data_IF_536052261901
#
_entry.id   IF_536052261901
#
_cell.length_a   1.000
_cell.length_b   1.000
_cell.length_c   1.000
_cell.angle_alpha   90.00
_cell.angle_beta   90.00
_cell.angle_gamma   90.00
#
_symmetry.space_group_name_H-M   'P 1'
#
loop_
_entity.id
_entity.type
_entity.pdbx_description
1 polymer ?
#
# COMPACT_ATOMS: atom_id res chain seq x y z
N UNK A 1 -11.66 10.11 3.59
CA UNK A 1 -11.77 8.81 4.13
C UNK A 1 -10.91 8.25 4.03
N UNK A 2 -11.31 6.60 5.01
CA UNK A 2 -9.82 5.66 4.92
C UNK A 2 -10.57 4.35 5.27
N UNK A 3 -9.79 3.51 5.07
CA UNK A 3 -9.89 1.92 5.39
C UNK A 3 -8.87 1.20 6.16
N UNK A 4 -9.23 0.72 6.95
CA UNK A 4 -8.10 -0.12 7.92
C UNK A 4 -7.58 -1.46 7.48
N UNK A 5 -6.31 -2.19 7.26
CA UNK A 5 -6.11 -3.34 6.83
C UNK A 5 -5.87 -3.86 8.45
N UNK A 6 -6.37 -4.73 9.14
CA UNK A 6 -6.25 -5.25 10.33
C UNK A 6 -5.41 -6.71 9.58
N UNK A 7 -4.56 -6.37 9.61
CA UNK A 7 -3.47 -7.63 9.28
C UNK A 7 -1.72 -7.11 9.00
N UNK A 8 -1.18 -8.51 9.41
CA UNK A 8 0.17 -8.36 9.78
C UNK A 8 1.11 -7.75 8.20
N UNK A 9 0.66 -6.43 8.01
CA UNK A 9 1.87 -6.07 7.31
C UNK A 9 2.86 -4.69 7.52
N UNK A 10 3.54 -4.26 6.62
CA UNK A 10 4.86 -3.36 7.07
C UNK A 10 4.78 -3.06 5.74
N UNK A 11 4.68 -1.49 5.84
CA UNK A 11 5.49 -0.32 4.82
C UNK A 11 6.71 -0.88 4.15
N UNK A 12 7.18 -0.75 3.09
CA UNK A 12 8.19 -0.60 2.45
C UNK A 12 9.67 0.08 2.96
N UNK A 13 10.64 -0.66 4.23
CA UNK A 13 11.08 0.36 4.75
C UNK A 13 12.09 0.91 3.57
N UNK A 14 12.10 0.92 2.48
CA UNK A 14 13.29 2.56 2.23
C UNK A 14 13.72 3.66 2.08
N UNK A 15 13.05 3.64 3.98
CA UNK A 15 12.85 4.99 3.87
C UNK A 15 14.61 6.16 4.01
N UNK A 16 15.46 5.60 3.34
CA UNK A 16 16.66 6.40 3.23
C UNK A 16 16.85 6.67 1.56
N UNK A 17 15.83 6.28 1.49
CA UNK A 17 15.60 6.25 -0.54
C UNK A 17 14.91 6.92 -0.79
N UNK A 18 13.38 6.88 -0.38
CA UNK A 18 12.20 7.32 -0.38
C UNK A 18 12.16 8.88 0.51
N UNK A 19 11.80 9.75 -0.97
CA UNK A 19 11.39 10.85 0.02
C UNK A 19 10.15 11.28 0.32
N UNK A 20 9.56 10.08 -0.20
CA UNK A 20 7.60 9.90 0.13
C UNK A 20 7.31 9.21 1.68
N UNK A 21 8.33 9.08 2.48
CA UNK A 21 8.26 8.47 3.68
C UNK A 21 8.42 9.28 4.89
N UNK A 22 7.53 8.98 5.74
CA UNK A 22 7.59 9.83 7.12
C UNK A 22 7.25 9.14 8.09
N UNK A 23 7.55 9.45 9.27
CA UNK A 23 7.05 8.63 10.56
C UNK A 23 5.52 9.38 10.57
N UNK A 24 4.62 7.82 10.91
CA UNK A 24 3.33 8.28 11.16
C UNK A 24 2.62 9.35 11.46
N UNK A 25 1.75 10.41 11.47
CA UNK A 25 1.63 11.29 12.20
C UNK A 25 0.26 11.00 13.48
N UNK A 26 0.33 11.06 14.94
CA UNK A 26 -0.36 10.67 15.46
C UNK A 26 -2.12 10.80 15.53
N UNK A 27 -2.31 11.94 14.69
CA UNK A 27 -3.29 12.91 14.38
C UNK A 27 -3.87 11.46 13.53
N UNK A 28 -3.59 11.04 12.75
CA UNK A 28 -3.88 10.29 11.10
C UNK A 28 -4.94 9.76 11.05
N UNK A 29 -5.02 8.84 12.31
CA UNK A 29 -6.68 7.74 12.64
C UNK A 29 -6.61 8.31 13.81
N UNK A 30 -8.52 8.40 14.30
CA UNK A 30 -9.06 8.23 15.08
C UNK A 30 -8.87 7.13 16.01
N UNK A 31 -8.76 7.26 17.35
CA UNK A 31 -8.74 6.36 18.18
C UNK A 31 -6.81 5.57 18.17
N UNK A 32 -6.17 6.25 17.72
CA UNK A 32 -4.52 6.11 18.05
C UNK A 32 -4.25 4.40 17.72
N UNK A 33 -5.08 3.87 16.89
CA UNK A 33 -4.78 2.72 16.90
C UNK A 33 -3.73 2.01 15.78
N UNK A 34 -2.66 2.09 16.16
CA UNK A 34 -1.35 1.32 15.66
C UNK A 34 -1.95 -0.12 14.58
N UNK A 35 -3.24 0.12 13.72
CA UNK A 35 -3.60 -0.90 12.71
C UNK A 35 -2.81 0.09 11.44
N UNK A 36 -2.27 -0.63 10.33
CA UNK A 36 -2.14 -0.20 9.09
C UNK A 36 -3.82 0.21 8.24
N UNK A 37 -3.51 1.37 7.69
CA UNK A 37 -4.46 2.09 6.73
C UNK A 37 -3.95 2.89 5.69
N UNK A 38 -4.90 2.64 4.44
CA UNK A 38 -5.13 3.49 3.41
C UNK A 38 -5.85 4.77 3.51
N UNK A 39 -5.63 6.38 3.60
CA UNK A 39 -6.57 7.04 3.69
C UNK A 39 -6.60 7.89 2.41
N UNK A 40 -7.25 8.89 2.18
CA UNK A 40 -7.51 10.05 1.48
C UNK A 40 -7.82 10.99 1.90
N UNK A 41 -7.00 12.25 1.58
CA UNK A 41 -7.46 13.96 1.92
C UNK A 41 -7.90 14.13 0.16
N UNK A 42 -9.10 14.33 0.28
CA UNK A 42 -9.40 15.26 -0.74
C UNK A 42 -9.24 16.87 -0.96
N UNK A 43 -8.81 17.32 0.12
CA UNK A 43 -8.56 18.68 0.46
C UNK A 43 -7.50 19.19 -0.01
N UNK A 44 -6.01 18.13 0.04
CA UNK A 44 -4.55 18.12 -0.37
C UNK A 44 -4.45 17.28 -1.32
N UNK A 45 -5.46 16.30 -2.18
CA UNK A 45 -5.13 16.11 -3.31
C UNK A 45 -4.11 14.59 -2.65
N UNK A 46 -4.40 14.31 -1.81
CA UNK A 46 -3.29 13.09 -1.53
C UNK A 46 -3.81 11.89 -1.03
N UNK A 47 -3.07 11.09 -0.97
CA UNK A 47 -3.38 9.44 -0.53
C UNK A 47 -2.17 9.17 0.24
N UNK A 48 -2.23 8.22 1.30
CA UNK A 48 -1.51 7.98 2.09
C UNK A 48 -1.82 6.54 2.56
N UNK A 49 -0.90 5.58 2.90
CA UNK A 49 0.00 4.08 3.01
C UNK A 49 -0.02 4.13 4.05
N UNK A 50 -0.11 3.70 5.37
CA UNK A 50 0.23 3.41 7.01
C UNK A 50 0.29 2.30 7.57
N UNK A 51 1.84 1.84 7.88
CA UNK A 51 1.58 0.74 9.07
C UNK A 51 1.71 1.54 10.05
N UNK A 52 1.86 0.27 11.21
CA UNK A 52 2.35 0.91 12.97
C UNK A 52 3.04 1.99 12.72
N UNK A 53 3.94 2.19 12.20
CA UNK A 53 5.20 3.05 12.62
C UNK A 53 5.49 4.46 11.49
N UNK A 54 5.05 3.54 10.00
CA UNK A 54 5.77 4.53 9.19
C UNK A 54 4.29 5.09 8.15
N UNK A 55 4.22 5.86 7.47
CA UNK A 55 3.65 6.28 6.22
C UNK A 55 4.03 6.60 5.07
N UNK A 56 4.08 6.23 3.54
CA UNK A 56 4.36 6.92 2.64
C UNK A 56 2.89 7.96 2.18
N UNK A 57 3.08 8.84 1.71
CA UNK A 57 2.28 10.06 0.91
C UNK A 57 2.38 10.00 -0.31
N UNK A 58 1.53 9.77 -1.35
CA UNK A 58 1.82 10.69 -2.48
C UNK A 58 0.84 11.84 -3.44
N UNK A 59 0.71 12.23 -3.97
CA UNK A 59 -0.52 12.98 -5.08
C UNK A 59 -1.49 11.99 -5.96
N UNK A 60 -2.91 12.30 -5.70
CA UNK A 60 -3.53 11.30 -6.50
C UNK A 60 -3.26 11.45 -8.00
N UNK A 61 -2.95 12.40 -8.26
CA UNK A 61 -2.93 12.44 -9.75
C UNK A 61 -1.59 12.00 -10.23
N UNK A 62 -0.61 11.84 -9.24
CA UNK A 62 0.65 11.01 -10.21
C UNK A 62 0.15 9.77 -9.87
N UNK A 63 -0.82 8.66 -9.42
CA UNK A 63 -0.91 7.46 -9.57
C UNK A 63 -1.56 7.21 -10.89
N UNK A 64 -1.08 6.34 -11.51
CA UNK A 64 -2.33 5.29 -12.70
C UNK A 64 -2.71 4.36 -12.36
N UNK A 65 -2.35 3.50 -11.26
CA UNK A 65 -2.72 2.07 -10.46
C UNK A 65 -2.54 1.91 -9.79
N UNK A 66 -3.06 1.03 -8.81
CA UNK A 66 -2.36 0.11 -7.83
C UNK A 66 -2.27 -1.33 -7.87
N UNK A 67 -1.52 -1.95 -7.82
CA UNK A 67 -1.43 -3.57 -8.55
C UNK A 67 -0.86 -4.33 -6.82
N UNK A 68 -2.14 -5.77 -7.19
CA UNK A 68 -1.66 -6.19 -6.30
C UNK A 68 -0.87 -7.58 -6.87
N UNK A 69 0.40 -7.75 -5.93
CA UNK A 69 1.22 -8.87 -6.78
C UNK A 69 0.88 -10.03 -5.75
N UNK A 70 0.98 -11.14 -5.96
CA UNK A 70 0.79 -12.82 -4.57
C UNK A 70 2.08 -13.30 -5.54
N UNK A 71 3.25 -13.84 -4.77
CA UNK A 71 4.26 -14.27 -5.09
C UNK A 71 4.01 -15.87 -4.10
N UNK A 72 3.98 -16.81 -4.91
CA UNK A 72 3.82 -18.10 -4.50
C UNK A 72 4.76 -18.56 -3.84
N UNK A 73 4.83 -19.66 -2.69
CA UNK A 73 6.06 -20.23 -1.82
C UNK A 73 6.22 -20.91 -2.71
N UNK A 74 7.58 -20.95 -2.80
CA UNK A 74 8.48 -22.54 -3.51
C UNK A 74 9.86 -22.52 -2.48
N UNK A 75 10.45 -22.51 -1.94
CA UNK A 75 11.61 -22.75 -1.27
C UNK A 75 11.62 -21.67 0.27
N UNK A 76 10.27 -20.22 0.28
CA UNK A 76 10.30 -19.54 1.35
C UNK A 76 8.75 -19.41 1.18
N UNK A 77 8.74 -18.47 2.78
CA UNK A 77 7.08 -18.34 2.45
C UNK A 77 6.80 -17.19 1.54
N UNK A 78 5.60 -17.49 0.87
CA UNK A 78 5.35 -16.55 -0.48
C UNK A 78 4.52 -15.30 0.38
N UNK A 79 4.65 -14.47 -0.55
CA UNK A 79 4.73 -12.99 -0.19
C UNK A 79 3.36 -12.24 -0.98
N UNK A 80 2.50 -10.86 -0.42
CA UNK A 80 2.00 -10.11 -1.47
C UNK A 80 2.25 -8.97 -0.96
N UNK A 81 2.58 -8.18 -2.00
CA UNK A 81 3.15 -6.38 -2.02
C UNK A 81 1.86 -6.18 -2.78
N UNK A 82 1.40 -4.45 -2.02
CA UNK A 82 0.83 -3.49 -2.47
C UNK A 82 1.86 -2.58 -3.24
N UNK A 83 1.34 -2.25 -4.21
CA UNK A 83 2.08 -1.30 -5.42
C UNK A 83 1.78 -0.09 -6.10
N UNK A 84 2.25 0.95 -6.11
CA UNK A 84 1.47 2.09 -7.10
C UNK A 84 2.55 2.10 -8.18
N UNK A 85 1.81 1.99 -9.24
CA UNK A 85 2.53 2.89 -11.05
C UNK A 85 2.20 3.89 -10.61
N UNK A 86 3.42 5.01 -10.49
CA UNK A 86 3.70 6.63 -10.87
C UNK A 86 3.65 6.86 -12.09
N UNK A 87 2.85 7.66 -12.55
CA UNK A 87 2.89 8.78 -13.82
C UNK A 87 4.18 9.28 -14.30
N UNK A 88 5.07 8.67 -15.44
CA UNK A 88 6.29 8.77 -15.76
C UNK A 88 7.39 8.15 -15.39
N UNK A 89 6.70 7.26 -14.22
CA UNK A 89 8.21 6.32 -13.93
C UNK A 89 8.00 5.10 -14.08
N UNK A 90 9.23 4.50 -14.14
CA UNK A 90 9.43 3.05 -15.19
C UNK A 90 9.58 2.16 -14.06
N UNK A 91 9.27 2.01 -12.78
CA UNK A 91 9.48 1.44 -11.82
C UNK A 91 8.11 1.36 -10.51
N UNK A 92 7.72 0.53 -10.21
CA UNK A 92 6.27 0.33 -9.21
C UNK A 92 6.99 0.76 -7.79
N UNK A 93 5.93 1.51 -6.70
CA UNK A 93 6.81 1.46 -5.48
C UNK A 93 5.56 0.54 -4.86
N UNK A 94 6.78 -0.50 -4.09
CA UNK A 94 5.93 -1.04 -2.98
C UNK A 94 5.34 -0.02 -2.02
N UNK A 95 4.39 -0.22 -1.48
CA UNK A 95 4.00 0.51 -0.33
C UNK A 95 3.03 -0.51 1.15
N UNK A 96 2.89 -1.51 0.60
CA UNK A 96 2.69 -2.25 1.75
C UNK A 96 3.19 -4.33 1.46
N UNK A 97 3.81 -4.57 2.04
CA UNK A 97 4.47 -6.08 2.26
C UNK A 97 3.42 -6.86 3.13
N UNK A 98 3.17 -8.37 2.81
CA UNK A 98 2.50 -8.71 3.59
C UNK A 98 2.48 -10.32 3.69
N UNK A 99 1.76 -11.21 3.96
CA UNK A 99 1.70 -12.55 3.42
C UNK A 99 0.87 -12.85 2.56
N UNK A 100 1.30 -13.71 1.16
CA UNK A 100 0.75 -13.88 0.14
C UNK A 100 -1.18 -14.25 0.46
N UNK A 101 -1.48 -13.49 -0.52
CA UNK A 101 -3.04 -12.92 -0.85
C UNK A 101 -3.47 -12.19 0.27
N UNK A 102 -2.85 -11.53 1.05
CA UNK A 102 -3.38 -11.17 2.11
C UNK A 102 -3.84 -9.72 1.82
N UNK A 103 -3.95 -9.08 0.49
CA UNK A 103 -4.10 -8.07 -0.30
C UNK A 103 -5.87 -8.44 -0.79
N UNK A 104 -5.99 -9.67 -1.46
CA UNK A 104 -7.17 -10.03 -2.15
C UNK A 104 -8.71 -9.55 -1.20
N UNK A 105 -8.73 -9.32 0.03
CA UNK A 105 -9.98 -9.22 0.30
C UNK A 105 -9.86 -7.60 0.30
N UNK A 106 -9.00 -6.94 0.21
CA UNK A 106 -8.72 -5.69 0.17
C UNK A 106 -9.35 -4.87 -1.06
N UNK A 107 -9.04 -5.77 -2.23
CA UNK A 107 -9.27 -5.14 -3.34
C UNK A 107 -10.08 -3.91 -3.84
N UNK A 108 -11.35 -4.70 -3.27
CA UNK A 108 -12.74 -3.66 -3.70
C UNK A 108 -12.67 -2.82 -2.90
N UNK A 109 -12.47 -2.76 -1.55
CA UNK A 109 -12.47 -1.49 -0.59
C UNK A 109 -11.63 -0.56 -0.88
N UNK A 110 -10.64 -0.91 -1.56
CA UNK A 110 -9.01 0.22 -2.25
C UNK A 110 -9.51 0.69 -3.20
N UNK A 111 -10.34 -0.24 -3.97
CA UNK A 111 -10.79 1.08 -5.60
C UNK A 111 -12.00 1.61 -5.24
N UNK A 112 -13.04 0.90 -4.38
CA UNK A 112 -14.02 1.98 -3.98
C UNK A 112 -13.53 2.86 -2.99
N UNK A 113 -12.88 3.11 -2.27
CA UNK A 113 -12.17 4.14 -1.22
C UNK A 113 -11.47 5.15 -2.21
N UNK A 114 -10.56 4.35 -3.73
CA UNK A 114 -9.54 6.00 -4.19
C UNK A 114 -10.19 5.69 -5.28
N UNK A 115 -11.61 4.71 -6.08
CA UNK A 115 -11.19 5.49 -7.62
C UNK A 115 -10.73 4.96 -8.57
N UNK A 116 -9.66 4.71 -7.90
CA UNK A 116 -8.21 3.98 -8.69
C UNK A 116 -8.33 2.46 -9.15
N UNK A 117 -8.14 1.61 -10.37
CA UNK A 117 -8.30 0.47 -10.87
C UNK A 117 -7.35 0.06 -10.10
N UNK A 118 -7.75 -1.62 -9.38
CA UNK A 118 -6.79 -2.03 -8.28
C UNK A 118 -6.52 -3.39 -9.39
N UNK A 119 -5.11 -3.82 -9.83
CA UNK A 119 -4.96 -4.72 -10.91
C UNK A 119 -4.75 -5.71 -10.06
N UNK A 120 -4.95 -7.15 -10.26
CA UNK A 120 -4.28 -8.50 -10.12
C UNK A 120 -3.03 -8.82 -10.51
N UNK A 121 -2.42 -8.63 -10.39
CA UNK A 121 -0.97 -9.24 -11.34
C UNK A 121 -0.62 -10.93 -11.31
N UNK A 122 -0.19 -11.13 -12.75
CA UNK A 122 0.06 -12.66 -12.37
C UNK A 122 0.74 -12.98 -11.44
N UNK A 123 0.14 -14.19 -11.04
CA UNK A 123 1.15 -15.06 -9.67
C UNK A 123 2.61 -15.48 -10.23
N UNK A 124 3.72 -15.72 -9.47
CA UNK A 124 5.19 -16.16 -9.93
C UNK A 124 5.23 -17.25 -8.35
N UNK A 125 5.79 -17.76 -8.74
CA UNK A 125 6.43 -18.48 -7.28
C UNK A 125 8.12 -17.67 -6.83
N UNK A 126 8.69 -18.01 -6.12
CA UNK A 126 9.61 -17.19 -5.03
C UNK A 126 11.10 -18.33 -6.08
N UNK A 127 10.84 -17.93 -6.82
CA UNK A 127 12.28 -18.99 -7.45
C UNK A 127 13.60 -18.98 -6.96
#
# INVERSE_FOLDING_TARGET
NFITIDEEIKTSSHYTINKHIMRRPKILLPDNQLIPAIWIDNKNSVIGFADKSFCHVFDISEIVSITIQNVLPAKGGGYSCLELTIRGESVNYEVYMGACHIFDLYKKKIEELTGLEVIMAPEYYNC
#
